data_IF_374964463319
#
_entry.id   IF_374964463319
#
_cell.length_a   1.000
_cell.length_b   1.000
_cell.length_c   1.000
_cell.angle_alpha   90.00
_cell.angle_beta   90.00
_cell.angle_gamma   90.00
#
_symmetry.space_group_name_H-M   'P 1'
#
loop_
_entity.id
_entity.type
_entity.pdbx_description
1 polymer ?
#
# COMPACT_ATOMS: atom_id res chain seq x y z
N UNK A 1 -19.75 -3.81 33.89
CA UNK A 1 -18.40 -4.98 34.02
C UNK A 1 -18.01 -5.15 32.29
N UNK A 2 -16.96 -4.46 31.75
CA UNK A 2 -16.69 -4.51 30.59
C UNK A 2 -16.76 -5.85 29.41
N UNK A 3 -17.04 -5.95 28.65
CA UNK A 3 -17.07 -7.04 27.92
C UNK A 3 -16.18 -6.38 26.70
N UNK A 4 -15.55 -5.43 26.68
CA UNK A 4 -14.54 -5.22 25.35
C UNK A 4 -13.63 -5.93 25.28
N UNK A 5 -12.62 -6.43 26.00
CA UNK A 5 -11.57 -6.84 25.80
C UNK A 5 -11.75 -8.42 24.86
N UNK A 6 -12.73 -9.47 24.61
CA UNK A 6 -12.73 -10.60 23.71
C UNK A 6 -13.22 -10.11 22.73
N UNK A 7 -13.85 -8.63 22.34
CA UNK A 7 -14.79 -8.92 20.74
C UNK A 7 -13.27 -8.27 20.43
N UNK A 8 -12.57 -7.10 21.00
CA UNK A 8 -11.37 -6.73 20.73
C UNK A 8 -10.00 -7.66 19.82
N UNK A 9 -10.04 -8.73 20.79
CA UNK A 9 -9.22 -9.92 20.33
C UNK A 9 -9.83 -10.44 19.47
N UNK A 10 -10.98 -10.69 19.26
CA UNK A 10 -11.52 -12.07 18.15
C UNK A 10 -11.54 -10.73 17.06
N UNK A 11 -11.29 -9.85 17.09
CA UNK A 11 -11.68 -8.81 15.82
C UNK A 11 -10.32 -8.72 15.25
N UNK A 12 -8.80 -8.47 16.34
CA UNK A 12 -7.94 -8.63 15.55
C UNK A 12 -7.93 -9.23 15.21
N UNK A 13 -7.70 -10.62 15.75
CA UNK A 13 -7.40 -12.35 15.03
C UNK A 13 -8.27 -12.26 13.74
N UNK A 14 -9.48 -12.23 13.50
CA UNK A 14 -10.46 -11.80 12.11
C UNK A 14 -9.51 -10.99 10.98
N UNK A 15 -8.94 -9.71 11.65
CA UNK A 15 -8.29 -8.94 10.59
C UNK A 15 -7.03 -9.36 10.36
N UNK A 16 -6.09 -9.67 11.22
CA UNK A 16 -5.05 -10.77 10.80
C UNK A 16 -5.07 -11.66 10.19
N UNK A 17 -5.89 -12.52 10.59
CA UNK A 17 -6.44 -13.52 9.17
C UNK A 17 -6.78 -13.40 7.99
N UNK A 18 -7.55 -12.70 7.59
CA UNK A 18 -7.99 -11.75 6.59
C UNK A 18 -6.93 -10.85 5.88
N UNK A 19 -5.92 -10.48 7.13
CA UNK A 19 -4.50 -9.77 6.03
C UNK A 19 -3.59 -10.80 5.44
N UNK A 20 -3.71 -11.84 6.34
CA UNK A 20 -2.31 -13.21 5.93
C UNK A 20 -3.31 -13.91 4.51
N UNK A 21 -4.26 -14.01 4.42
CA UNK A 21 -5.45 -15.19 3.49
C UNK A 21 -4.83 -14.03 1.99
N UNK A 22 -4.97 -13.04 2.66
CA UNK A 22 -4.67 -11.84 0.64
C UNK A 22 -3.02 -12.04 0.63
N UNK A 23 -2.16 -11.78 1.36
CA UNK A 23 -1.05 -11.77 1.32
C UNK A 23 -1.04 -13.22 0.06
N UNK A 24 -1.14 -14.13 1.36
CA UNK A 24 -1.07 -16.11 0.33
C UNK A 24 -1.42 -15.89 -0.65
N UNK A 25 -2.85 -15.58 -1.10
CA UNK A 25 -3.92 -15.32 -2.27
C UNK A 25 -3.09 -14.87 -3.66
N UNK A 26 -2.37 -13.56 -2.87
CA UNK A 26 -1.80 -12.89 -4.15
C UNK A 26 -0.93 -12.26 -4.23
N UNK A 27 -0.35 -12.74 -3.29
CA UNK A 27 1.61 -11.97 -3.15
C UNK A 27 1.45 -10.57 -2.52
N UNK A 28 0.20 -10.15 -2.21
CA UNK A 28 0.41 -9.19 -1.63
C UNK A 28 -1.05 -8.39 -1.03
N UNK A 29 -0.86 -7.74 -0.47
CA UNK A 29 -2.20 -6.70 -0.05
C UNK A 29 -2.05 -5.42 -0.01
N UNK A 30 -3.46 -4.63 0.12
CA UNK A 30 -3.05 -2.90 0.14
C UNK A 30 -4.04 -2.66 1.23
N UNK A 31 -3.73 -1.51 2.09
CA UNK A 31 -4.19 -1.02 3.34
C UNK A 31 -3.79 0.62 2.80
N UNK A 32 -5.16 1.65 3.55
CA UNK A 32 -5.50 2.54 3.22
C UNK A 32 -5.94 2.93 4.39
N UNK A 33 -5.40 3.98 5.22
CA UNK A 33 -5.64 4.78 6.20
C UNK A 33 -6.10 6.08 5.61
N UNK A 34 -7.51 6.82 6.58
CA UNK A 34 -7.68 7.89 6.07
C UNK A 34 -7.34 8.58 7.05
N UNK A 35 -7.06 10.01 6.28
CA UNK A 35 -6.90 10.91 7.72
C UNK A 35 -7.44 11.90 8.22
N UNK A 36 -7.58 12.32 9.37
CA UNK A 36 -8.24 12.99 9.74
C UNK A 36 -8.04 14.59 9.98
N UNK A 37 -8.71 15.01 9.78
CA UNK A 37 -9.04 17.21 9.76
C UNK A 37 -7.56 17.28 9.58
N UNK A 38 -6.61 16.96 9.61
CA UNK A 38 -5.35 17.74 9.34
C UNK A 38 -3.76 16.54 8.67
N UNK A 39 -4.23 15.95 8.85
CA UNK A 39 -3.25 14.76 7.88
C UNK A 39 -3.55 14.37 6.78
N UNK A 40 -2.41 13.50 5.86
CA UNK A 40 -2.56 13.18 4.55
C UNK A 40 -3.20 11.96 4.56
N UNK A 41 -3.89 11.11 3.62
CA UNK A 41 -4.50 10.12 3.72
C UNK A 41 -3.88 9.50 3.14
N UNK A 42 -3.00 8.01 3.25
CA UNK A 42 -1.94 7.21 2.77
C UNK A 42 -2.48 5.88 2.75
N UNK A 43 -2.38 5.50 1.47
CA UNK A 43 -2.28 3.70 1.39
C UNK A 43 -0.64 3.69 1.45
N UNK A 44 -0.59 2.12 2.13
CA UNK A 44 0.33 1.49 1.09
C UNK A 44 0.42 -0.37 1.24
N UNK A 45 1.18 -0.87 0.59
CA UNK A 45 1.15 -2.09 0.18
C UNK A 45 2.14 -3.04 1.37
N UNK A 46 1.80 -4.48 1.26
CA UNK A 46 2.64 -5.10 2.08
C UNK A 46 2.66 -6.75 1.15
N UNK A 47 3.80 -7.22 1.40
CA UNK A 47 3.85 -8.64 0.82
C UNK A 47 4.70 -8.68 -0.58
N UNK A 48 5.51 -7.52 -1.16
CA UNK A 48 5.73 -7.23 -2.04
C UNK A 48 7.37 -8.07 -2.01
N UNK A 49 8.05 -7.78 -0.95
CA UNK A 49 9.50 -8.05 -1.19
C UNK A 49 9.35 -9.47 -0.85
N UNK A 50 8.33 -10.38 -0.18
CA UNK A 50 8.43 -11.71 -0.56
C UNK A 50 8.56 -12.20 -1.42
N UNK A 51 7.39 -11.69 -2.03
CA UNK A 51 6.79 -12.65 -3.37
C UNK A 51 7.41 -12.28 -4.74
N UNK A 52 8.06 -10.94 -4.74
CA UNK A 52 8.45 -10.19 -6.11
C UNK A 52 9.73 -9.57 -5.98
N UNK A 53 10.39 -9.63 -5.05
CA UNK A 53 11.84 -9.30 -4.93
C UNK A 53 11.62 -7.56 -5.11
N UNK A 54 10.37 -7.01 -4.85
CA UNK A 54 10.37 -5.57 -4.88
C UNK A 54 10.34 -4.54 -3.65
N UNK A 55 10.09 -3.56 -3.12
CA UNK A 55 10.12 -2.54 -2.45
C UNK A 55 8.68 -2.22 -2.54
N UNK A 56 8.06 -2.09 -1.29
CA UNK A 56 7.09 -1.85 -0.89
C UNK A 56 6.30 -0.03 -1.20
N UNK A 57 4.98 0.11 -1.50
CA UNK A 57 4.57 1.16 -1.87
C UNK A 57 3.90 2.24 -0.64
N UNK A 58 3.94 3.30 -0.66
CA UNK A 58 3.30 4.04 -0.23
C UNK A 58 2.67 5.52 -0.73
N UNK A 59 1.86 5.57 -0.87
CA UNK A 59 0.49 6.59 -2.09
C UNK A 59 0.15 7.74 -1.32
N UNK A 60 0.24 9.00 -0.98
CA UNK A 60 0.20 9.56 -0.57
C UNK A 60 -0.76 10.93 -1.30
N UNK A 61 -1.88 11.50 -0.51
CA UNK A 61 -2.77 12.50 -0.98
C UNK A 61 -3.83 12.35 -2.15
N UNK A 62 -3.76 10.71 -2.25
CA UNK A 62 -4.95 10.67 -3.12
C UNK A 62 -5.92 9.33 -2.01
N UNK A 63 -7.43 9.61 -2.81
CA UNK A 63 -8.71 8.25 -2.04
C UNK A 63 -8.13 6.82 -1.87
N UNK A 64 -9.32 6.64 -1.15
CA UNK A 64 -9.00 4.92 -1.00
C UNK A 64 -9.24 4.16 -2.62
N UNK A 65 -9.99 4.61 -3.27
CA UNK A 65 -10.02 4.12 -5.08
C UNK A 65 -8.55 4.30 -5.74
N UNK A 66 -8.83 5.65 -5.73
CA UNK A 66 -7.43 5.95 -6.29
C UNK A 66 -5.97 5.15 -6.34
N UNK A 67 -5.62 5.24 -4.75
CA UNK A 67 -4.58 4.88 -3.96
C UNK A 67 -4.44 2.99 -4.28
N UNK A 68 -5.84 2.75 -4.61
CA UNK A 68 -5.64 1.36 -4.06
C UNK A 68 -5.47 1.02 -5.74
N UNK A 69 -6.03 1.73 -6.20
CA UNK A 69 -6.17 1.55 -8.01
C UNK A 69 -4.34 1.70 -8.50
N UNK A 70 -3.57 2.82 -8.03
CA UNK A 70 -2.38 3.16 -8.23
C UNK A 70 -1.41 1.64 -7.75
N UNK A 71 -1.49 1.33 -6.88
CA UNK A 71 -0.79 0.44 -6.06
C UNK A 71 -1.16 -1.20 -6.93
N UNK A 72 -2.56 -1.44 -7.29
CA UNK A 72 -2.57 -3.11 -7.83
C UNK A 72 -2.30 -2.90 -9.43
N UNK A 73 -1.81 -1.06 -10.00
CA UNK A 73 -1.57 -1.38 -11.18
C UNK A 73 0.12 -1.30 -11.24
N UNK A 74 0.31 -0.76 -10.16
CA UNK A 74 2.05 -0.97 -10.58
C UNK A 74 2.75 -2.08 -9.99
N UNK A 75 1.48 -3.08 -8.97
CA UNK A 75 2.35 -4.61 -8.80
C UNK A 75 1.99 -5.44 -9.94
N UNK A 76 1.31 -4.85 -11.13
CA UNK A 76 0.77 -5.90 -12.29
C UNK A 76 2.01 -5.58 -13.08
N UNK A 77 2.50 -3.76 -13.72
CA UNK A 77 3.42 -3.83 -14.03
C UNK A 77 5.27 -4.06 -13.59
N UNK A 78 4.89 -4.13 -11.88
CA UNK A 78 6.30 -4.66 -11.66
C UNK A 78 6.26 -6.09 -11.89
N UNK A 79 5.08 -7.10 -11.47
CA UNK A 79 4.91 -8.25 -11.87
C UNK A 79 5.87 -8.90 -13.23
N UNK A 80 5.71 -7.98 -14.54
CA UNK A 80 6.00 -7.69 -15.40
C UNK A 80 7.25 -7.40 -16.12
N UNK A 81 7.63 -6.91 -15.47
CA UNK A 81 8.88 -6.06 -15.80
C UNK A 81 8.83 -4.88 -16.43
N UNK A 82 7.78 -4.73 -16.82
CA UNK A 82 7.35 -3.31 -17.56
C UNK A 82 7.57 -1.94 -16.55
N UNK A 83 7.73 -1.80 -14.98
CA UNK A 83 7.63 -1.04 -14.43
C UNK A 83 9.43 -1.19 -13.69
N UNK A 84 10.21 -0.11 -13.79
CA UNK A 84 11.24 0.21 -12.62
C UNK A 84 11.29 0.80 -12.14
N UNK A 85 11.38 0.85 -10.61
CA UNK A 85 11.16 1.64 -9.49
C UNK A 85 13.22 2.70 -9.30
N UNK A 86 13.16 3.83 -10.02
CA UNK A 86 13.62 4.75 -10.15
C UNK A 86 13.59 6.10 -8.76
N UNK A 87 14.44 6.34 -7.78
CA UNK A 87 14.65 7.34 -7.15
C UNK A 87 14.18 8.30 -7.62
N UNK A 88 12.92 9.47 -7.24
CA UNK A 88 12.46 10.11 -8.07
C UNK A 88 12.09 10.65 -9.08
N UNK A 89 12.18 9.22 -10.03
CA UNK A 89 11.51 9.15 -11.51
C UNK A 89 10.32 9.21 -11.62
N UNK A 90 9.58 10.15 -12.68
CA UNK A 90 8.28 10.86 -12.72
C UNK A 90 7.78 9.66 -13.09
N UNK A 91 6.72 9.12 -12.87
CA UNK A 91 5.14 7.93 -13.34
C UNK A 91 4.10 8.84 -13.98
N UNK A 92 4.03 8.33 -14.92
CA UNK A 92 2.67 8.98 -15.30
C UNK A 92 1.79 7.80 -15.94
N UNK A 93 0.42 7.92 -15.40
CA UNK A 93 -0.46 7.06 -16.01
C UNK A 93 -1.44 7.70 -16.91
N UNK A 94 -1.87 7.12 -17.93
CA UNK A 94 -2.41 7.72 -19.16
C UNK A 94 -3.85 7.65 -17.74
N UNK A 95 -5.01 8.76 -17.61
CA UNK A 95 -6.14 8.98 -17.27
C UNK A 95 -5.69 8.92 -15.67
N UNK A 96 -4.74 9.55 -14.96
CA UNK A 96 -4.53 9.45 -13.67
C UNK A 96 -5.13 11.40 -13.49
N UNK A 97 -5.79 11.73 -14.34
CA UNK A 97 -6.37 13.11 -13.92
C UNK A 97 -5.38 14.28 -14.37
N UNK A 98 -4.58 14.25 -14.60
CA UNK A 98 -3.11 15.15 -14.44
C UNK A 98 -2.31 15.34 -13.38
N UNK A 99 -2.47 14.47 -12.29
CA UNK A 99 -1.75 14.61 -11.04
C UNK A 99 -0.85 13.33 -11.76
N UNK A 100 0.87 14.41 -10.79
CA UNK A 100 1.95 13.99 -11.40
C UNK A 100 2.39 12.66 -9.67
N UNK A 101 2.91 11.81 -10.97
CA UNK A 101 3.27 10.81 -9.24
C UNK A 101 4.88 10.97 -9.47
N UNK A 102 5.73 10.44 -8.43
CA UNK A 102 7.21 10.14 -8.43
C UNK A 102 7.23 9.29 -7.50
N UNK A 103 8.15 8.60 -7.69
CA UNK A 103 8.73 7.50 -6.83
C UNK A 103 10.08 8.09 -5.93
N UNK A 104 9.73 7.49 -4.78
CA UNK A 104 10.82 7.68 -3.84
C UNK A 104 11.02 6.57 -3.09
N UNK A 105 12.62 5.92 -3.04
CA UNK A 105 12.84 5.32 -2.71
C UNK A 105 13.55 6.11 -0.95
N UNK A 106 12.66 4.95 0.21
CA UNK A 106 12.84 5.32 1.53
C UNK A 106 14.19 4.83 1.88
N UNK A 107 15.08 5.48 2.33
CA UNK A 107 16.43 5.52 2.79
C UNK A 107 16.65 4.84 3.73
N UNK A 108 16.94 3.37 4.14
CA UNK A 108 17.21 3.04 5.85
C UNK A 108 17.03 3.85 6.81
N UNK A 109 18.29 5.09 6.79
CA UNK A 109 18.53 5.84 7.81
C UNK A 109 17.21 6.53 8.68
N UNK A 110 15.82 6.64 6.99
CA UNK A 110 14.87 7.59 7.72
C UNK A 110 13.80 6.54 7.86
N UNK A 111 14.11 5.74 8.39
CA UNK A 111 12.83 4.32 9.41
C UNK A 111 13.67 4.54 10.69
N UNK A 112 12.46 4.92 11.17
CA UNK A 112 12.98 5.40 12.92
C UNK A 112 11.89 4.62 13.52
#
# INVERSE_FOLDING_TARGET
MWVTGVWDEIYLAWAKWGFLRRIRKYGWTGNYISATDSEASFAYSIGRWEHLDAPELIVFGADAEASQGLIKQAHALLRTGQLKLSDKAPWALEGNGGRRLAWRAVHPSQIR
#
